data_IF_138951760283
#
_entry.id   IF_138951760283
#
_cell.length_a   1.000
_cell.length_b   1.000
_cell.length_c   1.000
_cell.angle_alpha   90.00
_cell.angle_beta   90.00
_cell.angle_gamma   90.00
#
_symmetry.space_group_name_H-M   'P 1'
#
loop_
_entity.id
_entity.type
_entity.pdbx_description
1 polymer ?
#
# COMPACT_ATOMS: atom_id res chain seq x y z
N UNK A 1 -22.39 41.79 -30.00
CA UNK A 1 -21.82 42.55 -30.73
C UNK A 1 -21.23 43.05 -31.74
N UNK A 2 -21.27 44.39 -32.85
CA UNK A 2 -21.27 44.61 -33.87
C UNK A 2 -19.64 44.36 -34.27
N UNK A 3 -19.28 43.94 -35.29
CA UNK A 3 -18.18 43.54 -35.59
C UNK A 3 -17.65 44.10 -36.80
N UNK A 4 -16.28 44.97 -36.52
CA UNK A 4 -15.85 45.82 -37.86
C UNK A 4 -14.72 45.57 -38.69
N UNK A 5 -14.85 45.61 -39.35
CA UNK A 5 -14.43 44.88 -40.53
C UNK A 5 -12.54 45.64 -40.72
N UNK A 6 -11.66 44.91 -40.51
CA UNK A 6 -10.60 45.31 -40.37
C UNK A 6 -9.41 44.57 -41.37
N UNK A 7 -8.74 45.23 -42.17
CA UNK A 7 -7.51 44.83 -43.27
C UNK A 7 -6.19 45.16 -42.63
N UNK A 8 -5.47 44.09 -42.33
CA UNK A 8 -4.16 44.23 -41.95
C UNK A 8 -3.56 43.54 -42.70
N UNK A 9 -2.04 43.73 -43.03
CA UNK A 9 -0.88 42.96 -43.39
C UNK A 9 -0.47 42.00 -42.74
N UNK A 10 -0.23 40.63 -43.13
CA UNK A 10 0.35 39.44 -42.40
C UNK A 10 1.72 39.09 -43.74
N UNK A 11 2.81 38.48 -42.69
CA UNK A 11 3.65 38.08 -43.75
C UNK A 11 3.25 36.72 -43.96
N UNK A 12 3.75 35.40 -45.36
CA UNK A 12 3.69 34.89 -45.63
C UNK A 12 3.38 33.57 -44.53
N UNK A 13 4.56 33.38 -43.51
CA UNK A 13 5.04 32.78 -42.42
C UNK A 13 3.61 32.56 -41.38
N UNK A 14 2.99 34.04 -41.24
CA UNK A 14 2.00 34.39 -40.16
C UNK A 14 0.53 33.79 -41.09
N UNK A 15 0.61 34.14 -42.16
CA UNK A 15 -0.77 33.57 -42.98
C UNK A 15 -0.84 32.20 -42.95
N UNK A 16 0.49 31.29 -43.26
CA UNK A 16 0.54 29.87 -43.36
C UNK A 16 0.04 29.53 -42.09
N UNK A 17 0.61 30.12 -40.73
CA UNK A 17 0.19 29.57 -39.57
C UNK A 17 -1.02 29.61 -39.03
N UNK A 18 -1.62 31.03 -39.41
CA UNK A 18 -3.16 31.17 -39.30
C UNK A 18 -4.13 30.23 -39.77
N UNK A 19 -3.63 29.77 -41.50
CA UNK A 19 -4.40 29.01 -42.10
C UNK A 19 -3.91 27.57 -41.01
N UNK A 20 -2.90 26.79 -40.92
CA UNK A 20 -3.17 25.79 -39.84
C UNK A 20 -4.02 25.51 -38.55
N UNK A 21 -3.46 26.67 -37.94
CA UNK A 21 -4.35 26.87 -36.96
C UNK A 21 -5.78 26.90 -37.15
N UNK A 22 -6.43 27.67 -37.86
CA UNK A 22 -7.76 27.16 -38.33
C UNK A 22 -8.45 25.51 -38.58
N UNK A 23 -7.36 25.12 -39.63
CA UNK A 23 -7.50 23.87 -40.05
C UNK A 23 -8.00 23.09 -38.91
N UNK A 24 -6.95 23.00 -37.91
CA UNK A 24 -6.69 21.78 -36.73
C UNK A 24 -8.02 22.70 -35.66
N UNK A 25 -8.74 23.40 -35.61
CA UNK A 25 -9.36 24.11 -34.68
C UNK A 25 -10.97 24.13 -35.14
N UNK A 26 -10.72 23.74 -36.51
CA UNK A 26 -12.45 24.07 -37.35
C UNK A 26 -13.19 25.37 -37.13
N UNK A 27 -12.28 26.30 -37.01
CA UNK A 27 -12.80 27.59 -37.13
C UNK A 27 -12.72 28.71 -38.09
N UNK A 28 -13.79 29.86 -37.76
CA UNK A 28 -13.03 30.69 -38.78
C UNK A 28 -12.08 31.34 -38.63
N UNK A 29 -10.71 31.87 -39.61
CA UNK A 29 -9.70 32.60 -38.82
C UNK A 29 -10.01 33.99 -38.41
N UNK A 30 -11.08 34.55 -38.69
CA UNK A 30 -11.42 36.00 -37.75
C UNK A 30 -11.91 35.63 -36.55
N UNK A 31 -12.18 34.70 -36.24
CA UNK A 31 -12.50 34.26 -34.60
C UNK A 31 -11.07 33.46 -34.08
N UNK A 32 -10.30 33.04 -34.64
CA UNK A 32 -9.37 33.20 -34.15
C UNK A 32 -8.42 34.51 -33.78
N UNK A 33 -8.46 35.07 -34.68
CA UNK A 33 -7.60 36.38 -34.62
C UNK A 33 -8.42 37.41 -33.43
N UNK A 34 -9.36 37.30 -33.58
CA UNK A 34 -10.26 37.45 -32.15
C UNK A 34 -9.98 37.47 -31.02
N UNK A 35 -9.48 35.82 -30.60
CA UNK A 35 -9.74 35.12 -29.41
C UNK A 35 -7.85 35.65 -29.28
N UNK A 36 -7.36 35.98 -30.70
CA UNK A 36 -5.44 35.54 -30.12
C UNK A 36 -5.84 37.46 -29.54
N UNK A 37 -6.24 38.59 -30.29
CA UNK A 37 -6.13 39.68 -29.72
C UNK A 37 -6.62 40.01 -28.60
N UNK A 38 -7.48 39.12 -28.11
CA UNK A 38 -8.49 39.75 -26.69
C UNK A 38 -7.19 38.86 -25.97
N UNK A 39 -6.93 37.51 -26.09
CA UNK A 39 -5.63 37.09 -25.07
C UNK A 39 -4.59 37.90 -25.29
N UNK A 40 -4.16 38.50 -26.19
CA UNK A 40 -2.83 39.53 -26.08
C UNK A 40 -2.91 40.87 -25.21
N UNK A 41 -4.75 41.32 -25.68
CA UNK A 41 -4.84 42.72 -25.07
C UNK A 41 -4.96 42.39 -23.43
N UNK A 42 -5.31 41.15 -23.05
CA UNK A 42 -5.87 41.09 -21.64
C UNK A 42 -4.91 39.48 -21.22
N UNK A 43 -3.92 40.33 -20.85
CA UNK A 43 -2.42 39.72 -20.09
C UNK A 43 -3.06 39.15 -18.77
N UNK A 44 -4.11 39.33 -18.00
CA UNK A 44 -4.97 38.89 -16.50
C UNK A 44 -5.19 37.12 -16.92
N UNK A 45 -6.34 37.68 -17.96
CA UNK A 45 -6.52 36.32 -18.54
C UNK A 45 -5.38 35.32 -19.30
N UNK A 46 -4.36 35.27 -19.26
CA UNK A 46 -3.79 33.89 -19.69
C UNK A 46 -2.55 34.43 -18.33
N UNK A 47 -2.40 35.43 -17.40
CA UNK A 47 -1.54 34.81 -16.03
C UNK A 47 -2.74 34.30 -14.92
N UNK A 48 -4.13 33.95 -15.04
CA UNK A 48 -4.81 32.88 -14.52
C UNK A 48 -4.85 31.83 -14.80
N UNK A 49 -4.85 31.68 -15.96
CA UNK A 49 -4.51 30.13 -16.91
C UNK A 49 -3.27 29.85 -16.49
N UNK A 50 -1.87 30.51 -16.64
CA UNK A 50 -0.76 30.04 -16.31
C UNK A 50 -0.59 29.37 -14.79
N UNK A 51 -1.08 30.31 -13.50
CA UNK A 51 -1.68 30.14 -12.55
C UNK A 51 -2.47 28.84 -12.11
N UNK A 52 -3.26 29.18 -12.97
CA UNK A 52 -4.21 27.67 -12.59
C UNK A 52 -3.46 26.39 -12.75
N UNK A 53 -2.80 26.27 -13.82
CA UNK A 53 -2.22 25.11 -14.72
C UNK A 53 -0.57 24.83 -13.38
N UNK A 54 -0.19 25.79 -13.39
CA UNK A 54 1.32 26.04 -11.70
C UNK A 54 0.57 25.24 -10.82
N UNK A 55 -0.64 25.68 -10.18
CA UNK A 55 -1.20 25.00 -8.75
C UNK A 55 -1.78 23.47 -9.58
N UNK A 56 -2.16 22.92 -10.43
CA UNK A 56 -2.11 21.60 -11.10
C UNK A 56 -0.70 20.96 -10.69
N UNK A 57 -0.04 21.74 -11.30
CA UNK A 57 1.25 21.14 -11.10
C UNK A 57 1.78 20.79 -9.84
N UNK A 58 1.31 21.87 -9.09
CA UNK A 58 2.37 21.46 -7.69
C UNK A 58 1.13 20.50 -6.73
N UNK A 59 0.24 20.43 -7.13
CA UNK A 59 -0.77 19.33 -6.49
C UNK A 59 -0.14 17.84 -6.85
N UNK A 60 0.03 17.90 -7.80
CA UNK A 60 0.48 16.28 -8.76
C UNK A 60 1.77 15.85 -8.35
N UNK A 61 2.73 17.09 -7.98
CA UNK A 61 4.60 17.18 -7.36
C UNK A 61 4.12 17.02 -5.70
N UNK A 62 3.05 17.35 -5.01
CA UNK A 62 2.91 16.99 -3.71
C UNK A 62 2.14 15.52 -3.42
N UNK A 63 1.15 15.18 -4.20
CA UNK A 63 0.57 13.63 -5.03
C UNK A 63 1.98 12.62 -4.57
N UNK A 64 2.54 12.65 -5.72
CA UNK A 64 3.81 12.05 -5.92
C UNK A 64 4.69 11.54 -4.51
N UNK A 65 5.11 13.04 -4.14
CA UNK A 65 5.85 12.85 -2.93
C UNK A 65 5.29 11.86 -1.82
N UNK A 66 3.74 12.11 -1.54
CA UNK A 66 2.59 11.56 -0.71
C UNK A 66 3.22 10.02 -0.84
N UNK A 67 3.01 9.45 -2.39
CA UNK A 67 3.10 7.97 -2.52
C UNK A 67 4.61 7.63 -2.74
N UNK A 68 5.84 8.42 -2.60
CA UNK A 68 6.93 8.07 -2.61
C UNK A 68 7.06 8.11 -0.81
N UNK A 69 6.68 8.56 0.12
CA UNK A 69 6.19 8.51 1.15
C UNK A 69 5.72 7.25 1.46
N UNK A 70 4.50 6.64 1.12
CA UNK A 70 3.81 5.79 1.68
C UNK A 70 4.52 4.32 1.08
N UNK A 71 5.37 4.72 -0.10
CA UNK A 71 6.01 3.42 -0.39
C UNK A 71 7.02 3.13 0.19
N UNK A 72 7.80 4.17 0.56
CA UNK A 72 9.19 4.18 1.63
C UNK A 72 8.72 3.17 3.01
N UNK A 73 7.47 3.87 3.38
CA UNK A 73 6.79 2.99 4.91
C UNK A 73 6.26 1.75 4.25
N UNK A 74 6.07 1.12 3.78
CA UNK A 74 5.05 0.04 3.05
C UNK A 74 6.78 -0.86 3.12
N UNK A 75 7.70 -0.26 2.20
CA UNK A 75 9.34 -1.20 1.98
C UNK A 75 9.61 -1.12 3.27
N UNK A 76 10.00 -0.29 4.28
CA UNK A 76 10.24 -0.57 5.33
C UNK A 76 10.00 -1.25 6.66
N UNK A 77 8.33 -1.63 6.48
CA UNK A 77 7.35 -2.51 7.39
C UNK A 77 7.68 -3.79 6.59
N UNK A 78 7.43 -3.87 5.24
CA UNK A 78 7.89 -5.30 4.88
C UNK A 78 9.65 -5.97 4.99
N UNK A 79 10.20 -5.10 5.22
CA UNK A 79 11.87 -5.54 5.93
C UNK A 79 11.61 -5.74 7.06
N UNK A 80 10.71 -5.17 8.23
CA UNK A 80 10.32 -5.50 9.64
C UNK A 80 9.84 -6.68 9.70
N UNK A 81 8.87 -6.64 8.66
CA UNK A 81 8.19 -8.29 8.67
C UNK A 81 9.25 -9.00 8.14
N UNK A 82 10.41 -9.17 7.12
CA UNK A 82 10.85 -10.39 6.70
C UNK A 82 11.88 -10.41 8.06
N UNK A 83 12.42 -9.54 8.42
CA UNK A 83 13.43 -9.77 9.82
C UNK A 83 13.06 -10.70 10.70
N UNK A 84 11.31 -9.88 10.76
CA UNK A 84 10.55 -10.88 12.37
C UNK A 84 10.56 -12.58 11.84
N UNK A 85 10.16 -12.31 10.48
CA UNK A 85 10.21 -13.62 9.91
C UNK A 85 11.21 -14.71 10.30
N UNK A 86 12.31 -14.14 9.86
CA UNK A 86 13.52 -15.36 9.87
C UNK A 86 13.72 -15.03 11.13
N UNK A 87 13.74 -14.31 11.99
CA UNK A 87 14.32 -14.49 13.77
C UNK A 87 12.95 -15.75 13.91
N UNK A 88 11.74 -16.01 13.69
CA UNK A 88 11.40 -16.69 14.65
C UNK A 88 10.97 -17.91 14.31
N UNK A 89 10.89 -18.16 12.78
CA UNK A 89 11.11 -19.57 11.84
C UNK A 89 11.97 -20.07 12.01
N UNK A 90 11.34 -20.95 12.78
CA UNK A 90 12.76 -22.35 12.81
C UNK A 90 12.71 -23.21 11.83
N UNK A 91 14.44 -23.69 11.13
CA UNK A 91 14.67 -24.15 9.97
C UNK A 91 13.98 -25.68 9.94
N UNK A 92 13.26 -25.66 8.83
CA UNK A 92 12.50 -26.99 8.29
C UNK A 92 13.26 -28.49 8.63
N UNK A 93 13.31 -29.53 8.39
CA UNK A 93 14.36 -30.82 8.29
C UNK A 93 14.61 -31.09 7.10
N UNK A 94 14.98 -31.13 6.22
CA UNK A 94 15.90 -31.51 5.24
C UNK A 94 14.78 -32.45 4.24
N UNK A 95 14.69 -33.15 4.81
CA UNK A 95 13.37 -34.14 4.44
C UNK A 95 12.12 -33.95 4.19
N UNK A 96 11.75 -32.65 4.80
CA UNK A 96 10.22 -31.83 4.51
C UNK A 96 10.90 -30.95 3.57
N UNK A 97 11.79 -29.87 3.66
CA UNK A 97 11.83 -28.65 3.12
C UNK A 97 11.22 -29.10 1.30
N UNK A 98 11.55 -29.80 0.69
CA UNK A 98 10.68 -30.20 -0.66
C UNK A 98 9.15 -30.10 -0.75
N UNK A 99 9.01 -30.79 -0.30
CA UNK A 99 7.23 -30.38 0.35
C UNK A 99 6.56 -29.13 1.07
N UNK A 100 7.61 -28.32 2.02
CA UNK A 100 7.19 -27.16 2.33
C UNK A 100 7.07 -26.29 1.40
N UNK A 101 8.51 -26.50 0.90
CA UNK A 101 8.48 -25.12 -0.30
C UNK A 101 7.26 -25.84 -1.64
N UNK A 102 6.92 -26.54 -1.93
CA UNK A 102 5.99 -26.48 -3.06
C UNK A 102 4.54 -26.42 -2.45
N UNK A 103 3.60 -26.66 -1.36
CA UNK A 103 3.01 -26.30 -0.44
C UNK A 103 3.02 -24.84 -0.25
N UNK A 104 3.82 -24.39 -0.10
CA UNK A 104 4.18 -22.38 -0.02
C UNK A 104 4.15 -21.96 -1.58
N UNK A 105 4.72 -22.44 -2.25
CA UNK A 105 4.37 -22.12 -3.96
C UNK A 105 2.68 -22.20 -4.09
N UNK A 106 2.34 -23.58 -4.02
CA UNK A 106 0.34 -23.20 -3.89
C UNK A 106 0.03 -21.97 -3.33
N UNK A 107 0.41 -22.15 -1.76
CA UNK A 107 -0.63 -20.96 -0.91
C UNK A 107 -0.26 -19.36 -1.87
N UNK A 108 0.98 -19.84 -2.23
CA UNK A 108 1.51 -18.14 -2.61
C UNK A 108 0.64 -17.75 -4.06
N UNK A 109 0.21 -18.52 -5.04
CA UNK A 109 -0.89 -18.51 -6.45
C UNK A 109 -2.37 -18.24 -5.97
N UNK A 110 -2.60 -18.90 -4.91
CA UNK A 110 -4.01 -18.72 -4.22
C UNK A 110 -4.26 -17.10 -3.68
N UNK A 111 -2.99 -17.25 -2.87
CA UNK A 111 -3.10 -15.31 -2.41
C UNK A 111 -2.47 -14.68 -3.31
N UNK A 112 -1.89 -15.06 -4.35
CA UNK A 112 -2.39 -13.88 -5.83
C UNK A 112 -3.30 -13.68 -6.51
N UNK A 113 -3.72 -14.86 -6.73
CA UNK A 113 -5.26 -14.99 -7.31
C UNK A 113 -6.04 -14.39 -6.71
N UNK A 114 -6.31 -14.11 -5.51
CA UNK A 114 -6.94 -13.45 -4.28
C UNK A 114 -6.91 -11.75 -4.11
N UNK A 115 -5.64 -11.37 -4.68
CA UNK A 115 -4.97 -10.24 -4.86
C UNK A 115 -5.90 -9.55 -6.27
N UNK A 116 -4.91 -10.53 -7.22
CA UNK A 116 -5.45 -9.97 -8.53
C UNK A 116 -7.18 -9.80 -8.38
N UNK A 117 -7.86 -10.37 -8.17
CA UNK A 117 -9.56 -10.56 -8.40
C UNK A 117 -9.56 -9.02 -7.49
N UNK A 118 -9.22 -8.78 -6.36
CA UNK A 118 -9.41 -7.90 -5.21
C UNK A 118 -9.20 -6.11 -6.29
N UNK A 119 -8.09 -6.32 -7.10
CA UNK A 119 -7.27 -5.03 -7.36
C UNK A 119 -8.21 -4.88 -9.16
N UNK A 120 -8.77 -5.95 -9.22
CA UNK A 120 -9.81 -5.83 -10.33
C UNK A 120 -11.12 -5.25 -10.00
N UNK A 121 -11.52 -5.26 -8.66
CA UNK A 121 -12.46 -4.71 -7.64
C UNK A 121 -12.31 -3.53 -8.02
N UNK A 122 -13.46 -2.92 -7.84
CA UNK A 122 -13.49 -1.03 -7.52
C UNK A 122 -12.96 -0.38 -5.92
N UNK A 123 -12.95 -1.94 -5.12
CA UNK A 123 -12.82 -1.61 -3.69
C UNK A 123 -11.15 -1.95 -3.24
N UNK A 124 -10.49 -0.75 -2.47
CA UNK A 124 -9.70 -0.52 -1.56
C UNK A 124 -9.21 -0.83 -0.73
N UNK A 125 -8.77 -1.83 -0.56
CA UNK A 125 -8.36 -2.70 0.80
C UNK A 125 -8.08 -1.89 2.28
N UNK A 126 -7.42 -0.95 1.81
CA UNK A 126 -6.56 -0.10 3.12
C UNK A 126 -7.76 0.81 3.25
N UNK A 127 -8.96 1.48 2.63
CA UNK A 127 -9.88 1.73 2.67
C UNK A 127 -10.65 0.95 3.65
N UNK A 128 -11.56 -0.56 3.42
CA UNK A 128 -12.15 -0.93 4.36
C UNK A 128 -11.18 -1.29 5.63
N UNK A 129 -10.01 -1.52 5.31
CA UNK A 129 -9.40 -1.72 6.78
C UNK A 129 -9.36 -0.37 7.92
N UNK A 130 -9.12 0.52 6.91
CA UNK A 130 -9.42 1.86 7.83
C UNK A 130 -10.77 2.33 8.40
N UNK A 131 -11.56 1.94 7.58
CA UNK A 131 -13.13 2.19 8.11
C UNK A 131 -13.42 1.20 9.20
N UNK A 132 -12.84 -0.16 8.80
CA UNK A 132 -12.75 -1.42 10.28
C UNK A 132 -12.68 -0.86 11.42
N UNK A 133 -11.10 -0.16 11.43
CA UNK A 133 -10.44 0.16 12.58
C UNK A 133 -11.19 1.46 13.13
N UNK A 134 -11.30 2.05 12.46
CA UNK A 134 -11.85 3.53 12.73
C UNK A 134 -13.66 2.89 13.58
N UNK A 135 -14.26 2.62 13.33
CA UNK A 135 -15.20 1.38 13.35
C UNK A 135 -15.06 0.70 14.65
N UNK A 136 -13.77 0.23 15.11
CA UNK A 136 -13.55 -0.62 16.03
C UNK A 136 -12.82 -0.33 17.10
N UNK A 137 -11.79 0.66 16.90
CA UNK A 137 -10.78 1.12 17.98
C UNK A 137 -10.15 2.86 17.18
N UNK A 138 -10.90 4.03 17.92
CA UNK A 138 -11.03 4.92 17.40
C UNK A 138 -9.01 5.90 17.74
N UNK A 139 -8.98 5.09 19.06
CA UNK A 139 -7.55 5.48 19.45
C UNK A 139 -6.41 5.41 19.28
N UNK A 140 -6.32 3.86 17.96
CA UNK A 140 -5.08 3.34 17.78
C UNK A 140 -3.98 4.16 16.89
N UNK A 141 -4.77 5.60 16.47
CA UNK A 141 -3.90 6.47 15.71
C UNK A 141 -3.78 7.92 16.60
N UNK A 142 -3.63 7.67 18.33
CA UNK A 142 -4.07 8.68 18.75
C UNK A 142 -2.84 8.76 19.91
N UNK A 143 -1.66 7.70 19.72
CA UNK A 143 -1.05 7.72 21.49
C UNK A 143 0.25 7.04 21.13
N UNK A 144 1.18 7.80 20.70
CA UNK A 144 2.62 7.16 21.22
C UNK A 144 3.52 8.78 21.33
N UNK A 145 3.74 9.66 22.38
CA UNK A 145 4.32 10.34 22.86
C UNK A 145 4.74 10.29 24.14
N UNK A 146 4.50 8.76 24.81
CA UNK A 146 4.53 8.57 25.87
C UNK A 146 4.71 6.94 26.31
N UNK A 147 5.12 6.36 25.24
CA UNK A 147 5.58 5.17 25.26
C UNK A 147 6.82 4.91 25.15
N UNK A 148 8.18 5.78 25.83
CA UNK A 148 8.96 5.28 26.26
C UNK A 148 9.13 3.74 26.85
N UNK A 149 9.67 2.69 26.20
CA UNK A 149 9.79 1.53 26.92
C UNK A 149 10.69 2.07 28.29
N UNK A 150 9.72 1.66 29.35
CA UNK A 150 10.40 1.63 30.89
C UNK A 150 11.57 0.85 30.94
N UNK A 151 12.59 1.28 31.67
CA UNK A 151 13.69 -0.03 31.61
C UNK A 151 13.34 -1.71 32.18
N UNK A 152 13.42 -2.31 31.13
CA UNK A 152 13.23 -3.77 30.93
C UNK A 152 14.61 -4.38 32.16
N UNK A 153 13.85 -4.34 33.37
CA UNK A 153 14.76 -4.89 34.75
C UNK A 153 15.28 -6.34 34.26
N UNK A 154 16.42 -6.89 34.39
CA UNK A 154 16.84 -7.99 33.75
C UNK A 154 16.29 -8.98 34.91
N UNK A 155 15.25 -10.17 33.93
CA UNK A 155 14.81 -11.04 34.91
C UNK A 155 15.81 -11.55 35.30
N UNK A 156 16.33 -11.75 36.36
CA UNK A 156 17.20 -12.90 37.03
C UNK A 156 16.44 -14.45 37.26
N UNK A 157 16.44 -15.21 36.38
CA UNK A 157 15.93 -16.02 35.77
C UNK A 157 18.01 -17.03 36.14
N UNK A 158 17.75 -17.69 37.49
CA UNK A 158 18.86 -19.00 37.70
C UNK A 158 18.48 -20.17 36.48
N UNK A 159 19.46 -19.96 36.19
CA UNK A 159 19.55 -21.59 35.51
C UNK A 159 19.34 -22.30 36.12
N UNK A 160 17.73 -23.19 36.17
CA UNK A 160 17.06 -24.14 36.55
C UNK A 160 18.29 -25.34 35.61
N UNK A 161 19.35 -26.45 36.61
CA UNK A 161 19.41 -27.68 36.05
C UNK A 161 18.69 -28.31 35.37
N UNK A 162 19.07 -29.31 34.82
CA UNK A 162 18.57 -30.71 33.74
C UNK A 162 18.10 -31.15 35.35
N UNK A 163 16.76 -32.12 35.37
CA UNK A 163 15.91 -32.80 36.03
C UNK A 163 16.83 -34.18 35.72
N UNK A 164 17.14 -35.31 36.88
CA UNK A 164 17.57 -36.68 36.62
C UNK A 164 17.14 -37.11 35.93
N UNK A 165 16.66 -38.20 35.18
CA UNK A 165 15.87 -39.32 34.30
C UNK A 165 15.66 -40.16 35.63
N UNK A 166 14.39 -40.24 35.41
CA UNK A 166 13.98 -41.55 36.04
C UNK A 166 14.45 -43.28 35.72
N UNK A 167 15.09 -43.64 36.85
CA UNK A 167 15.49 -44.97 36.45
C UNK A 167 14.07 -46.10 36.24
N UNK A 168 14.31 -46.89 35.47
CA UNK A 168 13.61 -48.11 35.60
C UNK A 168 13.74 -49.43 36.02
N UNK A 169 13.14 -49.47 37.40
CA UNK A 169 13.00 -50.83 37.23
C UNK A 169 11.60 -50.92 38.10
N UNK A 170 11.58 -52.08 37.92
CA UNK A 170 9.99 -53.26 38.18
C UNK A 170 10.59 -53.81 39.58
N UNK A 171 9.45 -54.82 40.04
CA UNK A 171 9.02 -56.07 40.59
C UNK A 171 7.84 -55.60 42.13
N UNK A 172 6.89 -56.50 42.14
CA UNK A 172 6.51 -56.89 43.18
C UNK A 172 5.75 -56.63 44.72
N UNK A 173 4.99 -56.98 44.36
CA UNK A 173 4.31 -57.48 45.88
C UNK A 173 2.77 -56.98 46.02
N UNK A 174 1.65 -57.97 45.25
CA UNK A 174 0.99 -59.19 45.67
C UNK A 174 -0.26 -58.51 47.05
N UNK A 175 -1.53 -58.70 46.75
CA UNK A 175 -2.56 -59.07 47.38
C UNK A 175 -3.59 -59.22 47.23
N UNK A 176 -4.90 -60.08 47.70
CA UNK A 176 -5.84 -61.00 47.13
C UNK A 176 -6.99 -59.90 47.21
N UNK A 177 -7.87 -60.69 46.16
CA UNK A 177 -9.19 -59.85 45.99
C UNK A 177 -10.12 -61.44 45.69
N UNK A 178 -10.25 -62.72 46.94
CA UNK A 178 -11.48 -63.46 47.17
C UNK A 178 -12.85 -62.69 46.24
N UNK A 179 -13.40 -63.40 46.18
CA UNK A 179 -15.02 -64.13 45.96
C UNK A 179 -15.77 -64.05 44.61
N UNK A 180 -16.46 -65.18 43.89
CA UNK A 180 -17.07 -65.79 43.97
C UNK A 180 -17.91 -65.85 42.42
N UNK A 181 -18.14 -66.45 41.83
CA UNK A 181 -19.71 -66.44 41.32
C UNK A 181 -19.97 -66.66 39.71
N UNK A 182 -19.81 -67.21 38.90
CA UNK A 182 -20.92 -68.51 39.12
C UNK A 182 -21.85 -68.51 37.45
N UNK A 183 -21.52 -70.20 37.08
CA UNK A 183 -22.48 -70.28 35.79
C UNK A 183 -22.03 -69.62 34.60
N UNK A 184 -22.25 -70.49 33.09
CA UNK A 184 -22.28 -72.14 33.42
C UNK A 184 -22.12 -72.64 31.53
#
# INVERSE_FOLDING_TARGET
>A
MAKHRISLYLDDGTVKNLNLAANRRKGAKSALVEEALDQYLNPERRRMLDEATLRRMDRMSSSLSTVGRDVAIATETLSLFVRYFLTITPPLPQSEQDAARALGRQRFEVFVAQVGRRLASDHRLVSEVLESIAAHNPDLFATAADDEPGPVEPSSAEPQAPAPARPANGHNGAEPAEGEGGHG
#
